data_IF_261910249642
#
_entry.id   IF_261910249642
#
_cell.length_a   1.000
_cell.length_b   1.000
_cell.length_c   1.000
_cell.angle_alpha   90.00
_cell.angle_beta   90.00
_cell.angle_gamma   90.00
#
_symmetry.space_group_name_H-M   'P 1'
#
loop_
_entity.id
_entity.type
_entity.pdbx_description
1 polymer ?
#
# COMPACT_ATOMS: atom_id res chain seq x y z
N UNK A 1 22.69 -12.53 14.71
CA UNK A 1 22.01 -11.76 15.34
C UNK A 1 23.35 -11.03 16.26
N UNK A 2 22.78 -9.48 16.42
CA UNK A 2 23.90 -8.97 17.51
C UNK A 2 23.40 -9.81 19.18
N UNK A 3 24.84 -9.58 19.85
CA UNK A 3 24.76 -9.96 20.87
C UNK A 3 24.90 -8.49 22.25
N UNK A 4 24.80 -7.44 21.53
CA UNK A 4 25.33 -6.28 22.49
C UNK A 4 23.82 -5.27 22.54
N UNK A 5 23.23 -4.66 23.05
CA UNK A 5 22.33 -3.41 22.64
C UNK A 5 22.63 -2.19 21.98
N UNK A 6 21.91 -2.25 21.01
CA UNK A 6 22.09 -0.62 20.08
C UNK A 6 21.13 0.41 20.29
N UNK A 7 21.29 1.49 19.80
CA UNK A 7 20.20 2.32 19.20
C UNK A 7 20.16 3.18 17.88
N UNK A 8 19.29 3.58 17.33
CA UNK A 8 19.25 3.94 16.14
C UNK A 8 19.46 5.78 16.59
N UNK A 9 20.64 6.52 16.56
CA UNK A 9 21.11 7.96 16.58
C UNK A 9 20.57 8.83 15.64
N UNK A 10 20.21 10.01 15.42
CA UNK A 10 20.69 11.39 14.77
C UNK A 10 21.42 12.55 15.07
N UNK A 11 22.44 12.26 14.55
CA UNK A 11 23.83 12.78 15.33
C UNK A 11 23.79 12.61 17.10
N UNK A 12 23.55 13.16 18.22
CA UNK A 12 23.10 12.65 19.17
C UNK A 12 22.30 12.15 20.08
N UNK A 13 21.01 12.44 19.55
CA UNK A 13 19.86 12.13 19.40
C UNK A 13 19.41 10.50 18.92
N UNK A 14 18.79 10.15 20.50
CA UNK A 14 18.51 8.73 20.28
C UNK A 14 17.26 8.88 19.74
N UNK A 15 16.70 8.18 18.50
CA UNK A 15 16.15 8.01 17.77
C UNK A 15 14.76 6.93 18.38
N UNK A 16 15.59 5.68 18.61
CA UNK A 16 15.09 4.16 18.61
C UNK A 16 16.03 3.55 19.52
N UNK A 17 15.54 2.59 20.82
CA UNK A 17 16.48 1.99 21.46
C UNK A 17 15.76 0.69 20.55
N UNK A 18 16.68 -0.26 20.02
CA UNK A 18 16.44 -1.71 19.19
C UNK A 18 15.97 -2.25 20.45
N UNK A 19 15.33 -3.49 19.99
CA UNK A 19 15.15 -4.83 20.87
C UNK A 19 16.12 -5.28 22.04
N UNK A 20 16.41 -5.33 22.87
CA UNK A 20 17.14 -5.95 23.83
C UNK A 20 17.70 -7.22 22.83
N UNK A 21 18.80 -7.27 23.06
CA UNK A 21 19.98 -8.49 22.59
C UNK A 21 19.34 -9.38 22.43
N UNK A 22 19.23 -10.09 23.77
CA UNK A 22 18.70 -11.76 24.55
C UNK A 22 17.29 -11.62 23.39
N UNK A 23 16.22 -11.04 23.56
CA UNK A 23 14.87 -11.13 22.29
C UNK A 23 15.03 -10.84 21.42
N UNK A 24 16.32 -10.78 20.46
CA UNK A 24 16.38 -10.64 19.32
C UNK A 24 16.13 -11.96 18.23
N UNK A 25 16.70 -12.89 18.49
CA UNK A 25 16.12 -14.16 18.00
C UNK A 25 14.67 -14.64 18.13
N UNK A 26 14.21 -14.60 19.01
CA UNK A 26 12.70 -14.83 19.70
C UNK A 26 11.72 -13.83 18.49
N UNK A 27 11.74 -12.67 18.81
CA UNK A 27 10.81 -11.35 18.09
C UNK A 27 11.73 -11.47 16.56
N UNK A 28 12.54 -11.82 15.94
CA UNK A 28 12.59 -12.22 14.32
C UNK A 28 11.93 -13.07 13.83
N UNK A 29 12.14 -14.32 14.88
CA UNK A 29 11.14 -15.79 14.59
C UNK A 29 9.86 -15.23 14.69
N UNK A 30 8.89 -14.40 15.58
CA UNK A 30 7.99 -13.91 15.46
C UNK A 30 7.40 -13.53 14.13
N UNK A 31 8.46 -12.05 13.73
CA UNK A 31 7.67 -11.09 12.87
C UNK A 31 7.84 -12.73 11.12
N UNK A 32 9.13 -12.96 10.85
CA UNK A 32 8.84 -14.20 9.80
C UNK A 32 7.67 -15.43 10.25
N UNK A 33 7.19 -15.88 11.16
CA UNK A 33 6.08 -16.29 11.49
C UNK A 33 4.60 -15.38 11.38
N UNK A 34 4.74 -14.33 11.18
CA UNK A 34 3.56 -13.80 11.37
C UNK A 34 3.29 -13.26 9.43
N UNK A 35 4.52 -12.93 8.84
CA UNK A 35 4.39 -12.72 7.76
C UNK A 35 4.11 -13.61 7.08
N UNK A 36 4.24 -14.80 7.13
CA UNK A 36 3.76 -16.35 6.48
C UNK A 36 2.34 -16.23 7.00
N UNK A 37 1.98 -16.28 7.71
CA UNK A 37 0.25 -16.42 8.09
C UNK A 37 -1.00 -15.27 7.60
N UNK A 38 0.22 -14.08 7.85
CA UNK A 38 -0.68 -12.91 7.65
C UNK A 38 -1.69 -12.97 6.15
N UNK A 39 -2.99 -12.54 6.39
CA UNK A 39 -3.78 -12.22 5.72
C UNK A 39 -4.04 -10.51 5.08
N UNK A 40 -3.08 -10.09 5.50
CA UNK A 40 -2.82 -8.85 5.05
C UNK A 40 -2.09 -8.30 3.38
N UNK A 41 -3.07 -7.27 2.83
CA UNK A 41 -2.35 -7.30 1.26
C UNK A 41 -1.12 -7.08 1.55
N UNK A 42 -0.38 -7.69 1.02
CA UNK A 42 1.38 -7.76 0.41
C UNK A 42 1.88 -6.38 0.73
N UNK A 43 1.30 -5.02 0.26
CA UNK A 43 1.41 -3.89 0.42
C UNK A 43 2.07 -3.51 1.62
N UNK A 44 0.79 -3.38 2.69
CA UNK A 44 0.74 -3.12 3.43
C UNK A 44 1.51 -4.29 4.76
N UNK A 45 1.75 -5.27 4.38
CA UNK A 45 2.83 -6.95 4.88
C UNK A 45 4.12 -6.11 4.92
N UNK A 46 4.38 -5.60 3.81
CA UNK A 46 5.56 -5.59 3.18
C UNK A 46 6.45 -3.91 4.37
N UNK A 47 5.15 -3.42 4.21
CA UNK A 47 5.80 -1.99 4.89
C UNK A 47 5.68 -2.70 6.49
N UNK A 48 4.73 -3.25 7.26
CA UNK A 48 4.73 -3.46 8.45
C UNK A 48 5.87 -4.33 8.50
N UNK A 49 6.39 -5.38 7.90
CA UNK A 49 7.53 -6.44 8.03
C UNK A 49 8.90 -5.04 8.10
N UNK A 50 8.71 -4.36 7.47
CA UNK A 50 10.09 -3.23 7.48
C UNK A 50 10.01 -2.35 8.95
N UNK A 51 9.10 -2.12 9.32
CA UNK A 51 8.85 -1.43 10.30
C UNK A 51 9.22 -2.60 11.69
N UNK A 52 8.91 -3.09 11.82
CA UNK A 52 9.10 -4.65 12.75
C UNK A 52 10.41 -4.75 12.68
N UNK A 53 11.62 -4.93 11.46
CA UNK A 53 12.07 -5.12 11.77
C UNK A 53 13.19 -3.71 11.78
N UNK A 54 12.99 -2.75 11.37
CA UNK A 54 13.67 -1.69 12.65
C UNK A 54 13.32 -1.47 13.59
N UNK A 55 12.72 -1.68 14.02
CA UNK A 55 12.10 -1.30 15.35
C UNK A 55 13.20 -2.82 15.97
N UNK A 56 13.16 -3.94 15.71
CA UNK A 56 14.00 -4.98 15.93
C UNK A 56 15.57 -4.75 16.34
N UNK A 57 16.03 -3.92 15.46
CA UNK A 57 17.17 -3.67 14.66
C UNK A 57 17.93 -4.89 14.99
N UNK A 58 17.96 -5.94 14.26
CA UNK A 58 18.92 -7.38 14.75
C UNK A 58 20.45 -7.52 14.53
N UNK A 59 20.99 -6.45 13.82
CA UNK A 59 22.08 -6.39 13.62
C UNK A 59 22.78 -5.21 14.58
N UNK A 60 24.62 -4.97 14.70
CA UNK A 60 25.19 -4.41 14.76
C UNK A 60 25.01 -3.16 14.09
N UNK A 61 25.36 -3.25 12.91
CA UNK A 61 25.24 -2.49 11.05
C UNK A 61 24.70 -3.06 10.25
N UNK A 62 24.02 -2.19 9.09
CA UNK A 62 23.48 -2.47 7.60
C UNK A 62 21.90 -2.76 8.15
N UNK A 63 21.22 -2.63 9.08
CA UNK A 63 19.36 -2.91 9.73
C UNK A 63 18.95 -2.11 8.20
N UNK A 64 19.25 -0.67 8.12
CA UNK A 64 18.40 0.03 6.72
C UNK A 64 18.40 -0.75 5.37
N UNK A 65 19.57 -0.49 5.31
CA UNK A 65 20.00 -1.61 4.29
C UNK A 65 19.12 -2.91 3.65
N UNK A 66 18.97 -3.93 5.29
CA UNK A 66 18.55 -5.13 4.94
C UNK A 66 17.23 -4.79 4.91
N UNK A 67 16.53 -4.16 5.89
CA UNK A 67 14.97 -3.68 6.05
C UNK A 67 14.48 -3.33 4.54
N UNK A 68 15.33 -2.31 3.96
CA UNK A 68 14.86 -1.87 2.67
C UNK A 68 15.16 -2.82 1.38
N UNK A 69 15.98 -3.95 1.76
CA UNK A 69 15.95 -4.89 0.79
C UNK A 69 14.96 -5.58 1.08
N UNK A 70 14.32 -6.09 2.14
CA UNK A 70 13.34 -7.39 2.28
C UNK A 70 12.56 -6.36 2.25
N UNK A 71 12.28 -5.36 2.42
CA UNK A 71 10.85 -4.32 1.69
C UNK A 71 11.01 -4.35 0.19
N UNK A 72 11.51 -4.46 -0.46
CA UNK A 72 11.66 -4.75 -1.82
C UNK A 72 11.73 -5.84 -2.57
N UNK A 73 12.21 -7.06 -1.64
CA UNK A 73 12.09 -8.35 -1.93
C UNK A 73 10.38 -8.82 -1.60
N UNK A 74 9.92 -8.41 -0.71
CA UNK A 74 8.44 -8.43 -0.62
C UNK A 74 7.39 -8.32 -1.46
N UNK A 75 7.53 -6.92 -1.88
CA UNK A 75 7.01 -6.10 -2.45
C UNK A 75 6.38 -6.42 -4.08
N UNK A 76 8.03 -7.06 -4.81
CA UNK A 76 8.45 -7.51 -5.88
C UNK A 76 8.00 -9.29 -5.61
N UNK A 77 7.61 -9.40 -4.72
CA UNK A 77 6.93 -10.90 -4.73
C UNK A 77 5.37 -10.81 -5.12
N UNK A 78 4.67 -10.21 -5.03
CA UNK A 78 3.80 -9.56 -5.13
C UNK A 78 3.33 -9.11 -6.64
N UNK A 79 4.42 -8.44 -7.04
CA UNK A 79 4.24 -7.79 -8.18
C UNK A 79 5.59 -7.67 -8.76
N UNK A 80 6.03 -8.32 -9.51
CA UNK A 80 7.36 -8.23 -9.96
C UNK A 80 8.03 -6.68 -10.43
N UNK A 81 7.07 -5.99 -11.49
CA UNK A 81 7.72 -4.49 -11.73
C UNK A 81 7.95 -3.79 -10.66
N UNK A 82 7.92 -4.15 -9.19
CA UNK A 82 8.24 -2.56 -8.05
C UNK A 82 9.71 -3.42 -7.56
N UNK A 83 10.60 -4.21 -8.16
CA UNK A 83 11.69 -4.40 -7.52
C UNK A 83 12.51 -3.54 -8.53
N UNK A 84 11.70 -2.91 -9.65
CA UNK A 84 12.66 -1.82 -10.17
C UNK A 84 12.12 -0.09 -9.95
N UNK A 85 11.53 -0.57 -8.82
CA UNK A 85 11.35 1.39 -8.82
C UNK A 85 12.34 1.42 -7.23
N UNK A 86 12.58 3.00 -7.87
CA UNK A 86 13.96 3.55 -7.25
C UNK A 86 13.59 4.16 -5.52
N UNK A 87 12.93 2.84 -5.39
CA UNK A 87 12.53 3.37 -3.23
C UNK A 87 12.92 3.40 -2.54
N UNK A 88 14.49 2.79 -2.48
CA UNK A 88 15.88 3.36 -1.95
C UNK A 88 15.76 4.67 -2.47
N UNK A 89 16.26 5.43 -2.99
CA UNK A 89 16.15 6.58 -3.93
C UNK A 89 15.45 7.60 -3.51
N UNK A 90 14.45 7.19 -3.21
CA UNK A 90 13.03 7.71 -2.66
C UNK A 90 13.03 8.16 -1.72
N UNK A 91 13.74 7.43 -0.27
CA UNK A 91 13.96 7.05 0.79
C UNK A 91 14.42 8.24 0.98
N UNK A 92 16.32 7.89 0.59
CA UNK A 92 17.40 9.08 0.69
C UNK A 92 16.73 10.29 0.68
N UNK A 93 16.31 10.83 -0.36
CA UNK A 93 15.40 12.26 -0.83
C UNK A 93 14.83 12.76 0.72
N UNK A 94 13.77 11.39 1.35
CA UNK A 94 13.13 11.93 2.22
C UNK A 94 13.82 11.58 3.16
N UNK A 95 14.72 11.36 3.59
CA UNK A 95 15.24 10.63 4.90
C UNK A 95 15.34 11.28 6.28
N UNK A 96 14.71 12.83 6.33
CA UNK A 96 14.09 13.25 7.82
C UNK A 96 12.43 12.63 8.13
N UNK A 97 12.12 12.72 7.23
CA UNK A 97 10.88 12.31 7.24
C UNK A 97 11.00 10.79 7.43
N UNK A 98 11.57 9.74 7.04
CA UNK A 98 11.60 8.55 7.12
C UNK A 98 11.85 8.59 8.37
N UNK A 99 12.97 9.22 9.48
CA UNK A 99 13.57 8.94 10.58
C UNK A 99 12.36 9.91 11.40
N UNK A 100 11.62 10.84 11.03
CA UNK A 100 10.90 11.45 11.89
C UNK A 100 8.94 10.33 12.15
N UNK A 101 9.18 9.70 10.97
CA UNK A 101 8.40 8.23 10.64
C UNK A 101 8.35 7.71 11.70
N UNK A 102 9.55 6.72 11.69
CA UNK A 102 9.95 5.29 12.97
C UNK A 102 10.19 6.44 14.11
N UNK A 103 10.47 7.49 14.57
CA UNK A 103 10.47 7.92 16.14
C UNK A 103 8.86 8.39 16.74
N UNK A 104 8.20 8.38 15.36
CA UNK A 104 6.62 8.74 15.84
C UNK A 104 5.64 7.58 15.69
N UNK A 105 6.41 6.11 15.55
CA UNK A 105 6.05 5.25 15.24
C UNK A 105 6.37 4.42 16.73
N UNK A 106 7.57 4.75 16.81
CA UNK A 106 8.20 3.96 18.31
C UNK A 106 7.45 4.74 19.61
N UNK A 107 7.39 6.24 19.75
CA UNK A 107 7.00 7.25 20.88
C UNK A 107 5.60 6.76 20.99
N UNK A 108 4.76 6.85 19.62
CA UNK A 108 2.87 5.85 19.94
C UNK A 108 2.93 4.34 20.15
N UNK A 109 3.80 3.69 19.98
CA UNK A 109 3.63 2.54 19.86
C UNK A 109 2.40 1.75 18.71
N UNK A 110 2.81 2.79 17.81
CA UNK A 110 1.89 1.81 16.36
C UNK A 110 3.04 2.15 15.03
N UNK A 111 2.96 1.07 14.66
CA UNK A 111 3.77 1.71 13.09
C UNK A 111 2.76 1.87 12.20
N UNK A 112 1.79 2.65 11.94
CA UNK A 112 0.63 3.28 11.56
C UNK A 112 1.26 4.45 10.82
N UNK A 113 2.40 5.31 11.29
CA UNK A 113 2.74 6.51 10.67
C UNK A 113 3.91 5.71 9.80
N UNK A 114 4.85 4.97 10.17
CA UNK A 114 5.97 4.61 9.48
C UNK A 114 5.17 4.26 8.22
N UNK A 115 3.89 3.00 8.20
CA UNK A 115 3.49 2.39 7.46
C UNK A 115 3.03 3.49 6.23
N UNK A 116 1.89 4.53 6.48
CA UNK A 116 1.68 5.37 5.71
C UNK A 116 2.76 6.25 5.60
N UNK A 117 4.21 6.65 5.85
CA UNK A 117 5.00 7.41 4.82
C UNK A 117 6.08 5.96 3.87
N UNK A 118 5.70 5.16 4.12
CA UNK A 118 5.74 4.25 3.13
C UNK A 118 5.47 3.55 2.08
N UNK A 119 3.84 3.73 1.81
CA UNK A 119 2.58 3.85 1.26
C UNK A 119 3.28 5.33 0.11
N UNK A 120 3.61 6.08 1.23
CA UNK A 120 3.78 8.10 0.25
C UNK A 120 5.00 7.27 -0.73
N UNK A 121 6.16 7.06 -0.11
CA UNK A 121 7.29 6.51 -0.77
C UNK A 121 6.95 5.22 -2.09
N UNK A 122 6.75 4.48 -1.98
CA UNK A 122 6.13 3.79 -3.04
C UNK A 122 5.12 4.43 -3.89
N UNK A 123 4.11 5.21 -3.38
CA UNK A 123 3.47 5.79 -4.62
C UNK A 123 4.67 6.87 -5.30
N UNK A 124 5.24 7.61 -4.78
CA UNK A 124 5.94 8.51 -5.34
C UNK A 124 6.87 8.26 -5.94
N UNK A 125 7.88 7.10 -6.19
CA UNK A 125 8.55 6.00 -6.85
C UNK A 125 7.73 5.49 -8.16
N UNK A 126 6.40 5.13 -7.71
CA UNK A 126 5.27 4.43 -9.47
C UNK A 126 5.51 5.87 -9.85
N UNK A 127 5.43 6.83 -9.48
CA UNK A 127 4.25 8.39 -10.43
C UNK A 127 5.37 8.69 -11.45
N UNK A 128 6.70 8.96 -11.56
CA UNK A 128 7.36 8.89 -12.80
C UNK A 128 7.26 7.78 -14.20
N UNK A 129 6.55 7.00 -13.58
CA UNK A 129 6.11 5.62 -15.08
C UNK A 129 4.99 5.50 -14.91
N UNK A 130 3.92 6.25 -14.03
CA UNK A 130 2.99 6.44 -14.52
C UNK A 130 2.38 6.95 -15.70
N UNK A 131 1.64 6.59 -16.41
CA UNK A 131 0.79 7.36 -17.50
C UNK A 131 -0.34 8.11 -17.01
N UNK A 132 -0.59 9.93 -16.83
CA UNK A 132 -1.37 10.18 -16.41
C UNK A 132 -2.50 9.22 -16.41
N UNK A 133 -3.52 8.64 -16.17
CA UNK A 133 -4.98 8.87 -16.20
C UNK A 133 -5.39 9.60 -17.37
N UNK A 134 -5.92 9.02 -18.43
CA UNK A 134 -6.51 9.71 -19.55
C UNK A 134 -7.97 10.03 -18.66
N UNK A 135 -9.04 11.39 -19.03
CA UNK A 135 -10.25 11.79 -18.28
C UNK A 135 -10.92 10.63 -18.48
N UNK A 136 -11.07 9.77 -19.49
CA UNK A 136 -11.46 8.42 -19.81
C UNK A 136 -11.52 7.18 -18.65
N UNK A 137 -10.32 6.95 -18.40
CA UNK A 137 -10.09 6.24 -16.91
C UNK A 137 -10.23 6.76 -16.12
N UNK A 138 -10.16 7.62 -15.74
CA UNK A 138 -10.73 8.44 -14.60
C UNK A 138 -12.43 8.42 -14.48
N UNK A 139 -12.75 9.11 -15.39
CA UNK A 139 -14.24 8.64 -15.14
C UNK A 139 -14.66 7.04 -15.36
N UNK A 140 -14.19 6.33 -15.60
CA UNK A 140 -14.33 4.97 -15.49
C UNK A 140 -14.14 4.60 -13.67
N UNK A 141 -12.74 4.79 -13.41
CA UNK A 141 -12.89 4.56 -11.66
C UNK A 141 -13.79 5.24 -11.24
N UNK A 142 -14.42 6.47 -11.47
CA UNK A 142 -15.55 7.00 -10.41
C UNK A 142 -16.81 6.52 -11.01
N UNK A 143 -16.85 6.27 -12.09
CA UNK A 143 -18.26 4.86 -11.74
C UNK A 143 -18.22 3.88 -11.75
N UNK A 144 -17.00 3.31 -11.16
CA UNK A 144 -17.01 1.96 -10.50
C UNK A 144 -16.94 2.38 -8.57
N UNK A 145 -16.23 3.36 -8.27
CA UNK A 145 -17.14 3.92 -6.91
C UNK A 145 -18.27 4.13 -6.41
N UNK A 146 -18.38 4.71 -7.69
CA UNK A 146 -20.08 4.93 -7.57
C UNK A 146 -21.47 4.02 -7.43
N UNK A 147 -20.94 2.73 -8.22
CA UNK A 147 -21.73 1.53 -8.23
C UNK A 147 -21.30 0.65 -7.16
N UNK A 148 -19.95 0.79 -6.50
CA UNK A 148 -19.57 0.66 -5.28
C UNK A 148 -19.97 0.78 -3.79
N UNK A 149 -20.29 2.45 -3.98
CA UNK A 149 -21.08 3.13 -2.69
C UNK A 149 -22.58 2.75 -2.92
N UNK A 150 -22.88 3.00 -4.14
CA UNK A 150 -24.47 2.77 -4.25
C UNK A 150 -24.79 1.57 -5.52
N UNK A 151 -24.59 0.50 -4.30
CA UNK A 151 -25.24 -0.80 -5.43
C UNK A 151 -26.74 -0.57 -6.04
N UNK A 152 -27.70 0.17 -5.76
CA UNK A 152 -28.94 0.28 -6.16
C UNK A 152 -28.72 1.27 -7.24
N UNK A 153 -27.75 2.11 -7.61
CA UNK A 153 -27.94 3.63 -8.51
C UNK A 153 -28.30 3.26 -9.76
N UNK A 154 -28.86 4.16 -10.51
CA UNK A 154 -29.32 4.27 -11.64
C UNK A 154 -28.15 4.99 -12.34
N UNK A 155 -28.37 4.71 -13.96
CA UNK A 155 -27.68 5.10 -14.76
C UNK A 155 -27.92 7.53 -15.14
N UNK A 156 -28.78 7.30 -14.62
CA UNK A 156 -29.03 8.96 -14.46
C UNK A 156 -28.13 9.66 -13.11
N UNK A 157 -28.30 9.24 -12.03
CA UNK A 157 -27.56 9.38 -10.96
C UNK A 157 -25.84 9.33 -11.10
N UNK A 158 -25.98 8.42 -11.90
CA UNK A 158 -24.31 8.18 -12.08
C UNK A 158 -23.91 9.50 -12.90
N UNK A 159 -24.70 9.89 -13.70
CA UNK A 159 -24.82 10.86 -14.73
C UNK A 159 -24.56 12.41 -14.39
N UNK A 160 -25.12 12.26 -13.31
CA UNK A 160 -24.73 13.99 -12.32
C UNK A 160 -24.19 13.50 -11.41
N UNK A 161 -23.52 12.43 -10.75
CA UNK A 161 -22.25 12.27 -10.10
C UNK A 161 -20.66 12.35 -11.00
N UNK A 162 -20.73 12.19 -12.08
CA UNK A 162 -19.49 12.39 -13.42
C UNK A 162 -19.74 13.67 -13.77
N UNK A 163 -20.64 14.59 -13.53
CA UNK A 163 -20.89 15.33 -14.71
C UNK A 163 -21.43 15.30 -16.18
N UNK A 164 -21.53 14.37 -16.60
CA UNK A 164 -21.76 13.94 -18.15
C UNK A 164 -23.39 14.27 -18.65
N UNK A 165 -23.03 13.74 -19.77
CA UNK A 165 -24.67 13.38 -20.26
C UNK A 165 -24.80 12.01 -20.26
N UNK A 166 -26.33 11.70 -19.92
CA UNK A 166 -26.83 10.57 -19.34
C UNK A 166 -26.33 9.48 -20.58
N UNK A 167 -26.21 9.82 -21.59
CA UNK A 167 -26.14 8.95 -23.26
C UNK A 167 -24.58 8.58 -23.07
N UNK A 168 -23.61 9.53 -22.13
CA UNK A 168 -22.40 9.01 -21.86
C UNK A 168 -22.05 7.74 -20.74
N UNK A 169 -23.20 8.60 -19.73
CA UNK A 169 -22.50 7.21 -18.59
C UNK A 169 -23.33 5.87 -19.07
N UNK A 170 -24.50 5.42 -19.89
CA UNK A 170 -24.96 4.58 -20.61
C UNK A 170 -24.11 3.57 -21.02
N UNK A 171 -23.61 4.45 -22.18
CA UNK A 171 -22.01 3.77 -22.91
C UNK A 171 -21.30 3.17 -22.26
N UNK A 172 -20.69 4.33 -20.74
CA UNK A 172 -19.60 3.57 -20.24
C UNK A 172 -19.79 2.17 -19.34
N UNK A 173 -21.64 2.46 -18.88
CA UNK A 173 -22.16 1.16 -18.35
C UNK A 173 -22.09 -0.29 -19.16
N UNK A 174 -22.37 0.06 -20.83
CA UNK A 174 -22.29 -1.10 -21.43
C UNK A 174 -21.38 -1.62 -21.49
N UNK A 175 -20.11 -0.80 -21.74
CA UNK A 175 -18.65 -1.13 -21.80
C UNK A 175 -18.38 -1.87 -20.57
N UNK A 176 -18.54 -1.57 -19.72
CA UNK A 176 -18.00 -2.01 -18.36
C UNK A 176 -18.91 -3.09 -18.07
N UNK A 177 -20.03 -3.57 -18.67
CA UNK A 177 -20.78 -4.85 -18.56
C UNK A 177 -20.36 -5.57 -19.81
N UNK A 178 -19.78 -4.94 -21.08
CA UNK A 178 -19.22 -5.99 -21.89
C UNK A 178 -17.52 -6.67 -21.20
N UNK A 179 -17.01 -5.57 -20.78
CA UNK A 179 -15.82 -6.21 -19.59
C UNK A 179 -16.10 -7.39 -18.69
N UNK A 180 -16.91 -7.55 -18.66
CA UNK A 180 -17.20 -8.50 -17.26
C UNK A 180 -17.24 -7.50 -16.16
N UNK A 181 -16.65 -6.21 -15.70
CA UNK A 181 -16.37 -5.56 -15.00
C UNK A 181 -17.53 -5.04 -13.87
N UNK A 182 -18.67 -4.85 -14.45
CA UNK A 182 -19.71 -4.67 -14.11
C UNK A 182 -21.00 -5.57 -14.51
N UNK A 183 -21.76 -6.47 -13.32
CA UNK A 183 -22.22 -6.75 -13.89
C UNK A 183 -23.90 -6.49 -12.51
N UNK A 184 -25.37 -6.97 -13.05
CA UNK A 184 -26.31 -6.59 -12.30
C UNK A 184 -27.48 -7.95 -12.08
N UNK A 185 -27.12 -8.41 -10.65
CA UNK A 185 -28.15 -9.00 -10.29
C UNK A 185 -29.74 -8.50 -10.06
N UNK A 186 -30.52 -9.22 -10.15
CA UNK A 186 -31.83 -9.12 -9.42
C UNK A 186 -32.40 -8.42 -11.11
N UNK A 187 -33.87 -7.65 -11.15
CA UNK A 187 -34.38 -7.08 -11.80
C UNK A 187 -34.03 -5.80 -12.68
N UNK A 188 -34.26 -5.14 -13.42
CA UNK A 188 -34.10 -3.86 -13.90
C UNK A 188 -34.40 -3.00 -13.20
N UNK A 189 -35.68 -3.07 -12.14
CA UNK A 189 -36.25 -2.21 -11.53
C UNK A 189 -35.51 -2.10 -10.05
N UNK A 190 -35.27 -3.50 -9.49
CA UNK A 190 -34.85 -3.18 -8.31
C UNK A 190 -33.47 -4.71 -7.80
N UNK A 191 -32.78 -4.52 -9.36
CA UNK A 191 -31.45 -4.79 -8.99
C UNK A 191 -30.31 -4.46 -8.51
N UNK A 192 -29.63 -5.00 -8.17
CA UNK A 192 -28.13 -4.57 -7.31
C UNK A 192 -26.86 -4.92 -8.33
N UNK A 193 -26.07 -4.02 -8.41
CA UNK A 193 -24.89 -3.69 -9.36
C UNK A 193 -23.50 -4.27 -8.74
N UNK A 194 -22.97 -5.26 -9.19
CA UNK A 194 -21.78 -5.70 -8.52
C UNK A 194 -20.94 -5.61 -9.60
N UNK A 195 -19.82 -4.97 -8.75
CA UNK A 195 -18.13 -4.47 -9.33
C UNK A 195 -17.34 -5.97 -9.17
N UNK A 196 -17.20 -6.19 -9.91
CA UNK A 196 -16.05 -7.69 -10.27
C UNK A 196 -14.49 -6.82 -10.21
N UNK A 197 -13.87 -7.44 -8.60
CA UNK A 197 -12.84 -6.69 -9.00
C UNK A 197 -11.38 -7.25 -9.56
N UNK A 198 -11.70 -8.67 -9.49
CA UNK A 198 -10.66 -9.43 -10.20
C UNK A 198 -10.58 -9.21 -11.40
N UNK A 199 -11.24 -8.75 -12.67
CA UNK A 199 -10.90 -7.76 -13.56
C UNK A 199 -10.01 -6.73 -13.93
N UNK A 200 -9.82 -6.37 -13.05
CA UNK A 200 -9.36 -4.90 -12.83
C UNK A 200 -7.25 -5.04 -12.77
N UNK A 201 -7.40 -6.28 -12.98
CA UNK A 201 -5.80 -7.05 -12.59
C UNK A 201 -5.06 -7.35 -13.59
N UNK A 202 -5.58 -7.64 -14.75
CA UNK A 202 -4.89 -7.76 -16.27
C UNK A 202 -4.33 -6.57 -17.27
#
# INVERSE_FOLDING_TARGET
FRSGNVGVFDGNVLIHAGTLAAYVPEVMAGIFCWLRETSMHPLLASCVFHFEFEFCHPFFDGNGRTGRLWHTLLVSRWRPVLAWLPIESTIRQRQAGYYEALAKSDSSGSGEQFVEFMLGVIRDSILPFSKPASEKELARSRALDFFREHGNGNVSQLAESLGCSKRSAERMVAKLKEEGILSRRGSARAGIWIVDDQSVTQ
#
